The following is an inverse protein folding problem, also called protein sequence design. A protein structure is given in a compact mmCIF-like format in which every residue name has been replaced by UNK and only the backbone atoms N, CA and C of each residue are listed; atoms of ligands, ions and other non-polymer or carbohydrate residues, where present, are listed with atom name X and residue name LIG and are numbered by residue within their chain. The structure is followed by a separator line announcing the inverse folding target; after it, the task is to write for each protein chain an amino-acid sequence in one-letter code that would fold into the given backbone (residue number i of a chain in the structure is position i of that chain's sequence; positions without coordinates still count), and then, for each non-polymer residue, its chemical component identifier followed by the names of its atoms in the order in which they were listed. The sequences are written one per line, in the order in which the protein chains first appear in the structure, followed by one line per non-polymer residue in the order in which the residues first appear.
data_IF_035759194240
#
_entry.id   IF_035759194240
#
_cell.length_a   1.000
_cell.length_b   1.000
_cell.length_c   1.000
_cell.angle_alpha   90.00
_cell.angle_beta   90.00
_cell.angle_gamma   90.00
#
_symmetry.space_group_name_H-M   'P 1'
#
loop_
_entity.id
_entity.type
_entity.pdbx_description
1 polymer ?
#
# COMPACT_ATOMS: atom_id res chain seq x y z
N UNK A 1 -23.16 -9.73 8.14
CA UNK A 1 -24.05 -8.65 8.49
C UNK A 1 -24.21 -8.34 6.43
N UNK A 2 -24.86 -7.44 6.31
CA UNK A 2 -24.38 -6.51 5.30
C UNK A 2 -24.19 -5.48 5.11
N UNK A 3 -22.77 -5.23 4.06
CA UNK A 3 -21.82 -4.45 3.98
C UNK A 3 -22.18 -3.88 2.72
N UNK A 4 -22.41 -2.06 3.26
CA UNK A 4 -21.61 -1.40 1.84
C UNK A 4 -20.46 -1.33 1.68
N UNK A 5 -20.34 -1.58 0.60
CA UNK A 5 -18.67 -0.93 0.34
C UNK A 5 -18.48 0.03 -0.70
N UNK A 6 -17.61 1.32 -0.40
CA UNK A 6 -17.59 2.57 -1.90
C UNK A 6 -16.33 2.46 -2.09
N UNK A 7 -16.36 2.39 -3.19
CA UNK A 7 -14.18 2.89 -3.57
C UNK A 7 -13.97 3.52 -4.62
N UNK A 8 -13.11 4.46 -4.44
CA UNK A 8 -13.11 5.70 -4.91
C UNK A 8 -12.43 5.00 -6.40
N UNK A 9 -12.52 3.86 -6.66
CA UNK A 9 -11.93 2.83 -8.00
C UNK A 9 -12.31 1.75 -8.40
N UNK A 10 -12.40 1.32 -9.45
CA UNK A 10 -12.42 -0.23 -9.97
C UNK A 10 -11.03 -0.62 -9.33
N UNK A 11 -11.13 -1.74 -8.55
CA UNK A 11 -9.90 -2.36 -7.96
C UNK A 11 -9.45 -3.76 -9.02
N UNK A 12 -9.48 -3.47 -10.19
CA UNK A 12 -9.19 -4.55 -11.42
C UNK A 12 -8.80 -4.11 -12.64
N UNK A 13 -7.42 -4.11 -13.17
CA UNK A 13 -6.88 -5.55 -13.15
C UNK A 13 -6.12 -5.52 -11.64
N UNK A 14 -5.51 -6.45 -10.75
CA UNK A 14 -4.96 -6.35 -9.90
C UNK A 14 -3.35 -6.04 -9.53
N UNK A 15 -2.94 -5.07 -9.65
CA UNK A 15 -1.70 -4.69 -10.47
C UNK A 15 -1.06 -3.00 -9.62
N UNK A 16 -1.49 -2.38 -8.93
CA UNK A 16 -1.17 -1.84 -7.83
C UNK A 16 -1.30 -2.11 -6.17
N UNK A 17 -0.56 -1.62 -4.94
CA UNK A 17 -0.56 -1.86 -4.22
C UNK A 17 -1.76 -1.79 -3.34
N UNK A 18 -2.54 -0.70 -3.17
CA UNK A 18 -3.84 -0.05 -3.24
C UNK A 18 -4.90 -1.16 -3.53
N UNK A 19 -5.16 -1.34 -5.02
CA UNK A 19 -5.92 -2.53 -5.84
C UNK A 19 -5.69 -3.92 -5.04
N UNK A 20 -4.89 -4.43 -4.38
CA UNK A 20 -4.27 -5.08 -3.81
C UNK A 20 -5.50 -5.64 -2.63
N UNK A 21 -4.79 -4.72 -1.65
CA UNK A 21 -5.59 -4.40 -0.32
C UNK A 21 -7.38 -4.58 -0.55
N UNK A 22 -7.81 -3.49 -1.43
CA UNK A 22 -9.12 -3.63 -1.62
C UNK A 22 -10.13 -4.37 -2.26
N UNK A 23 -9.17 -4.70 -3.32
CA UNK A 23 -10.04 -6.27 -4.19
C UNK A 23 -10.14 -7.64 -2.61
N UNK A 24 -9.20 -8.28 -2.50
CA UNK A 24 -8.54 -8.80 -1.65
C UNK A 24 -9.44 -8.83 -0.61
N UNK A 25 -9.30 -7.60 0.31
CA UNK A 25 -10.46 -7.49 1.37
C UNK A 25 -12.05 -7.51 1.22
N UNK A 26 -12.37 -7.11 -0.14
CA UNK A 26 -13.51 -6.96 -0.07
C UNK A 26 -14.21 -8.62 -0.42
N UNK A 27 -13.29 -8.97 -1.41
CA UNK A 27 -13.66 -10.99 -1.60
C UNK A 27 -13.58 -11.34 -0.18
N UNK A 28 -12.63 -11.39 0.82
CA UNK A 28 -12.59 -12.14 2.37
C UNK A 28 -13.77 -12.00 3.37
N UNK A 29 -14.03 -10.23 3.02
CA UNK A 29 -15.37 -10.12 3.41
C UNK A 29 -16.30 -10.54 3.03
N UNK A 30 -17.06 -11.07 2.15
CA UNK A 30 -17.63 -11.69 1.05
C UNK A 30 -17.90 -13.31 1.40
N UNK A 31 -16.61 -13.84 2.02
CA UNK A 31 -17.01 -15.10 2.22
C UNK A 31 -17.69 -15.22 3.24
N UNK A 32 -17.80 -14.19 4.32
CA UNK A 32 -18.82 -13.86 6.13
C UNK A 32 -20.04 -13.50 5.35
N UNK A 33 -19.82 -12.00 4.78
CA UNK A 33 -20.54 -11.22 4.87
C UNK A 33 -21.33 -11.05 3.32
N UNK A 34 -23.31 -10.60 2.97
CA UNK A 34 -22.97 -9.97 2.47
C UNK A 34 -22.56 -8.27 1.89
N UNK A 35 -22.05 -8.39 0.72
CA UNK A 35 -21.32 -7.25 0.24
C UNK A 35 -21.90 -6.50 -0.76
N UNK A 36 -22.41 -5.69 -0.74
CA UNK A 36 -22.74 -4.72 -2.16
C UNK A 36 -21.21 -3.56 -1.91
N UNK A 37 -21.33 -3.95 -3.25
CA UNK A 37 -20.07 -3.16 -4.04
C UNK A 37 -20.15 -1.74 -4.85
N UNK A 38 -19.88 -0.35 -4.61
CA UNK A 38 -20.45 0.60 -5.16
C UNK A 38 -18.74 1.09 -5.98
N UNK A 39 -18.47 1.41 -6.92
CA UNK A 39 -17.12 1.79 -7.41
C UNK A 39 -17.25 2.73 -8.40
N UNK A 40 -15.76 4.29 -8.08
CA UNK A 40 -15.95 5.04 -8.81
C UNK A 40 -15.23 4.50 -10.20
N UNK A 41 -16.00 4.29 -11.53
CA UNK A 41 -14.68 3.69 -12.52
C UNK A 41 -14.47 4.68 -13.68
N UNK A 42 -13.57 5.34 -13.29
CA UNK A 42 -12.60 6.35 -14.14
C UNK A 42 -12.90 6.15 -15.81
N UNK A 43 -13.28 7.08 -16.34
CA UNK A 43 -13.81 7.22 -17.78
C UNK A 43 -14.80 6.34 -17.88
N UNK A 44 -15.53 5.48 -17.30
CA UNK A 44 -16.25 4.03 -17.43
C UNK A 44 -15.14 2.97 -18.40
N UNK A 45 -13.79 2.79 -18.28
CA UNK A 45 -13.27 1.87 -18.94
C UNK A 45 -13.99 0.38 -18.17
N UNK A 46 -13.64 -0.13 -17.08
CA UNK A 46 -13.56 -0.74 -16.13
C UNK A 46 -15.14 -1.65 -16.94
N UNK A 47 -16.28 -1.08 -16.76
CA UNK A 47 -17.69 -1.61 -16.93
C UNK A 47 -17.47 -1.92 -18.54
N UNK A 48 -16.63 -0.60 -19.57
CA UNK A 48 -16.43 -1.18 -20.52
C UNK A 48 -15.85 -2.86 -21.18
N UNK A 49 -14.77 -2.88 -20.05
CA UNK A 49 -13.98 -4.38 -20.41
C UNK A 49 -14.82 -5.17 -19.54
N UNK A 50 -15.90 -5.29 -19.20
CA UNK A 50 -16.62 -6.08 -18.56
C UNK A 50 -16.32 -6.89 -17.19
N UNK A 51 -15.63 -5.66 -16.48
CA UNK A 51 -14.81 -6.21 -15.04
C UNK A 51 -15.94 -6.81 -13.94
N UNK A 52 -17.22 -6.26 -14.17
CA UNK A 52 -18.14 -6.97 -13.20
C UNK A 52 -17.71 -7.93 -13.00
N UNK A 53 -17.57 -8.67 -13.89
CA UNK A 53 -17.64 -10.57 -13.85
C UNK A 53 -16.45 -10.84 -12.98
N UNK A 54 -15.68 -10.05 -12.26
CA UNK A 54 -14.66 -10.26 -11.30
C UNK A 54 -14.86 -9.81 -9.75
N UNK A 55 -15.70 -9.43 -9.67
CA UNK A 55 -16.84 -9.04 -8.34
C UNK A 55 -17.90 -10.43 -8.04
N UNK A 56 -17.82 -11.49 -8.72
CA UNK A 56 -19.14 -11.93 -8.65
C UNK A 56 -19.23 -12.46 -6.97
N UNK A 57 -18.50 -12.73 -6.34
CA UNK A 57 -18.46 -12.42 -4.75
C UNK A 57 -19.21 -11.59 -4.27
N UNK A 58 -19.76 -10.48 -4.89
CA UNK A 58 -20.25 -9.35 -4.20
C UNK A 58 -22.25 -9.99 -4.56
N UNK A 59 -22.69 -9.78 -3.39
CA UNK A 59 -24.38 -9.63 -3.48
C UNK A 59 -24.58 -8.61 -4.45
N UNK A 60 -24.48 -7.90 -5.02
CA UNK A 60 -24.65 -6.51 -5.58
C UNK A 60 -23.32 -5.55 -6.15
N UNK A 61 -23.21 -5.14 -7.39
CA UNK A 61 -22.11 -4.60 -8.23
C UNK A 61 -22.44 -3.29 -9.00
N UNK A 62 -21.70 -2.43 -8.58
CA UNK A 62 -21.89 -1.11 -9.64
C UNK A 62 -20.40 -0.28 -9.93
N UNK A 63 -20.62 -0.15 -11.13
CA UNK A 63 -19.36 0.48 -11.55
C UNK A 63 -19.93 1.86 -12.47
N UNK A 64 -19.88 3.15 -11.05
CA UNK A 64 -20.47 4.54 -11.94
C UNK A 64 -19.31 5.27 -12.31
N UNK A 65 -19.61 5.70 -13.81
CA UNK A 65 -18.55 6.29 -14.75
C UNK A 65 -18.32 7.61 -13.96
N UNK A 66 -16.94 7.55 -13.94
CA UNK A 66 -16.39 9.20 -12.95
C UNK A 66 -15.58 9.62 -13.98
N UNK A 67 -15.20 11.10 -13.93
CA UNK A 67 -14.32 12.04 -14.91
C UNK A 67 -13.46 12.93 -13.40
N UNK A 68 -12.46 12.92 -13.64
CA UNK A 68 -11.88 13.95 -12.93
C UNK A 68 -11.90 15.43 -12.99
N UNK A 69 -12.90 16.24 -12.21
CA UNK A 69 -12.53 17.69 -12.68
C UNK A 69 -11.51 17.91 -13.22
N UNK A 70 -11.21 18.99 -13.90
CA UNK A 70 -10.07 19.66 -14.83
C UNK A 70 -9.55 20.36 -12.88
N UNK A 71 -8.61 20.26 -12.46
CA UNK A 71 -7.61 20.78 -11.08
C UNK A 71 -7.69 22.44 -11.49
N UNK A 72 -8.56 22.90 -10.32
CA UNK A 72 -8.77 24.09 -10.26
C UNK A 72 -7.85 25.10 -10.79
N UNK A 73 -7.43 25.24 -11.33
CA UNK A 73 -6.56 26.05 -12.33
C UNK A 73 -6.48 27.98 -11.82
N UNK A 74 -7.50 28.40 -11.02
CA UNK A 74 -7.63 29.82 -10.89
C UNK A 74 -7.68 29.28 -9.25
N UNK A 75 -6.70 30.56 -8.65
CA UNK A 75 -7.24 31.36 -7.50
C UNK A 75 -8.09 32.61 -8.07
N UNK A 76 -9.17 32.96 -7.52
CA UNK A 76 -9.32 32.84 -6.15
C UNK A 76 -10.58 31.54 -5.78
N UNK A 77 -10.98 31.02 -6.88
CA UNK A 77 -12.29 29.67 -6.51
C UNK A 77 -11.38 28.74 -5.28
N UNK A 78 -10.53 28.42 -5.30
CA UNK A 78 -9.49 27.73 -4.43
C UNK A 78 -9.91 28.02 -2.96
N UNK A 79 -9.75 29.51 -2.68
CA UNK A 79 -9.81 30.20 -1.36
C UNK A 79 -11.23 29.78 -0.47
N UNK A 80 -12.39 29.92 -1.41
CA UNK A 80 -14.01 29.87 -1.24
C UNK A 80 -14.35 28.13 -0.99
N UNK A 81 -13.56 27.33 -1.67
CA UNK A 81 -13.61 25.97 -1.47
C UNK A 81 -12.84 25.64 0.07
N UNK A 82 -14.45 24.69 0.95
CA UNK A 82 -14.04 24.41 1.87
C UNK A 82 -12.66 23.09 2.08
N UNK A 83 -13.17 22.45 1.02
CA UNK A 83 -12.22 21.02 0.78
C UNK A 83 -11.01 21.69 0.34
N UNK A 84 -10.06 20.60 0.64
CA UNK A 84 -9.12 20.16 0.21
C UNK A 84 -8.80 20.02 -1.18
N UNK A 85 -8.20 20.22 -2.16
CA UNK A 85 -8.16 20.57 -3.29
C UNK A 85 -8.29 18.85 -3.79
N UNK A 86 -7.13 18.09 -2.96
CA UNK A 86 -7.13 16.17 -3.20
C UNK A 86 -8.77 16.06 -3.36
N UNK A 87 -9.37 16.15 -2.00
CA UNK A 87 -10.87 16.00 -2.11
C UNK A 87 -11.72 16.09 -2.82
N UNK A 88 -11.55 17.64 -3.78
CA UNK A 88 -12.80 18.41 -4.40
C UNK A 88 -12.43 17.63 -5.84
N UNK A 89 -11.10 17.28 -5.91
CA UNK A 89 -10.85 16.18 -7.36
C UNK A 89 -11.79 15.16 -7.45
N UNK A 90 -12.16 14.53 -6.40
CA UNK A 90 -13.21 13.39 -6.67
C UNK A 90 -14.99 13.99 -6.44
N UNK A 91 -15.21 15.29 -6.72
CA UNK A 91 -16.86 15.51 -6.58
C UNK A 91 -16.68 16.03 -7.75
N UNK A 92 -18.00 15.31 -7.70
CA UNK A 92 -19.00 15.13 -8.94
C UNK A 92 -20.68 15.08 -8.56
N UNK A 93 -21.44 16.10 -9.01
CA UNK A 93 -22.97 15.94 -8.83
C UNK A 93 -23.85 14.90 -9.03
N UNK A 94 -23.43 13.86 -9.65
CA UNK A 94 -24.17 12.73 -10.18
C UNK A 94 -23.83 11.45 -9.50
N UNK A 95 -22.87 11.85 -8.48
CA UNK A 95 -22.24 10.29 -7.99
C UNK A 95 -23.07 10.04 -6.44
N UNK A 96 -23.26 11.37 -5.81
CA UNK A 96 -24.13 10.96 -4.54
C UNK A 96 -25.64 10.14 -5.29
N UNK A 97 -26.21 11.27 -5.72
CA UNK A 97 -27.60 10.56 -6.65
C UNK A 97 -27.38 8.89 -7.14
N UNK A 98 -26.31 8.32 -7.63
CA UNK A 98 -26.12 7.07 -7.88
C UNK A 98 -25.60 6.28 -6.78
N UNK A 99 -25.18 7.15 -5.52
CA UNK A 99 -24.96 6.04 -4.52
C UNK A 99 -26.42 6.11 -3.82
N UNK A 100 -27.26 6.87 -3.96
CA UNK A 100 -28.41 7.12 -3.15
C UNK A 100 -29.28 6.33 -3.97
N UNK A 101 -29.35 5.89 -5.27
CA UNK A 101 -30.19 5.30 -5.71
C UNK A 101 -29.87 3.95 -5.79
N UNK A 102 -28.31 3.23 -5.57
CA UNK A 102 -27.91 2.20 -5.45
C UNK A 102 -28.05 1.78 -4.36
N UNK A 103 -28.78 2.38 -2.98
CA UNK A 103 -29.00 1.77 -1.82
C UNK A 103 -30.39 2.57 -0.96
N UNK A 104 -31.19 2.88 -2.27
CA UNK A 104 -32.03 2.83 -1.94
C UNK A 104 -33.28 1.59 -1.66
N UNK A 105 -33.92 1.20 -0.60
CA UNK A 105 -34.50 0.62 -0.31
C UNK A 105 -34.01 -0.87 0.60
N UNK A 106 -32.35 -0.51 0.73
CA UNK A 106 -31.66 -1.67 1.51
C UNK A 106 -31.25 -0.75 2.88
N UNK A 107 -31.08 -2.17 3.52
CA UNK A 107 -30.81 -1.81 4.73
C UNK A 107 -29.31 -2.64 4.93
N UNK A 108 -28.15 -1.51 5.50
CA UNK A 108 -27.10 -1.92 6.26
C UNK A 108 -26.68 -2.01 7.50
N UNK A 109 -25.77 -2.98 7.84
CA UNK A 109 -25.37 -3.23 9.16
C UNK A 109 -23.67 -2.24 8.93
N UNK A 110 -23.17 -1.92 8.15
CA UNK A 110 -22.38 -1.34 7.98
C UNK A 110 -21.95 -0.46 6.68
N UNK A 111 -21.07 0.85 6.93
CA UNK A 111 -20.51 1.32 5.54
C UNK A 111 -19.20 1.17 5.55
N UNK A 112 -18.79 0.53 4.78
CA UNK A 112 -17.32 0.41 4.55
C UNK A 112 -16.56 1.77 3.38
N UNK A 113 -16.02 2.24 3.73
CA UNK A 113 -15.55 2.80 2.80
C UNK A 113 -14.07 3.28 2.24
N UNK A 114 -13.35 3.42 1.24
CA UNK A 114 -11.67 3.35 1.00
C UNK A 114 -11.56 4.73 0.83
N UNK A 115 -10.66 5.54 2.17
CA UNK A 115 -10.03 6.88 1.61
C UNK A 115 -11.31 8.16 1.52
N UNK A 116 -10.21 9.07 2.34
CA UNK A 116 -10.57 10.18 3.06
C UNK A 116 -11.60 11.12 1.55
N UNK A 117 -11.40 10.82 0.65
CA UNK A 117 -11.87 11.38 -0.76
C UNK A 117 -13.15 11.24 -0.88
N UNK A 118 -13.58 10.08 -0.29
CA UNK A 118 -14.98 9.28 -0.34
C UNK A 118 -15.90 9.97 1.04
N UNK A 119 -15.17 10.56 2.10
CA UNK A 119 -16.25 10.46 3.18
C UNK A 119 -17.07 11.95 3.15
N UNK A 120 -17.26 13.15 2.13
CA UNK A 120 -18.22 13.57 1.41
C UNK A 120 -19.72 12.88 0.73
N UNK A 121 -19.32 11.81 0.62
CA UNK A 121 -20.30 10.98 0.21
C UNK A 121 -20.45 9.49 0.96
N UNK A 122 -20.12 9.10 1.56
CA UNK A 122 -19.94 8.07 2.67
C UNK A 122 -20.77 8.90 3.75
N UNK A 123 -20.54 9.92 4.20
CA UNK A 123 -21.60 10.39 5.11
C UNK A 123 -22.85 11.05 4.93
N UNK A 124 -22.99 11.27 3.67
CA UNK A 124 -24.52 11.34 2.86
C UNK A 124 -24.95 10.71 2.31
N UNK A 125 -24.53 9.45 2.88
CA UNK A 125 -25.78 7.78 2.29
C UNK A 125 -26.64 8.02 3.63
N UNK A 126 -28.12 8.07 3.32
CA UNK A 126 -28.86 7.80 4.47
C UNK A 126 -29.55 6.83 4.80
N UNK A 127 -28.40 6.32 5.89
CA UNK A 127 -28.38 5.13 7.10
C UNK A 127 -27.83 5.48 8.36
N UNK A 128 -28.52 5.01 9.62
CA UNK A 128 -27.59 4.95 10.45
C UNK A 128 -26.81 4.24 10.62
N UNK A 129 -26.26 3.14 9.94
CA UNK A 129 -25.33 2.27 10.18
C UNK A 129 -24.09 2.94 10.18
N UNK A 130 -23.38 2.04 11.09
CA UNK A 130 -21.94 2.94 11.56
C UNK A 130 -20.77 2.99 10.38
N UNK A 131 -19.87 3.56 10.05
CA UNK A 131 -19.15 4.18 9.17
C UNK A 131 -17.53 4.06 9.16
N UNK A 132 -17.07 2.95 8.73
CA UNK A 132 -15.46 2.71 8.80
C UNK A 132 -14.79 2.73 7.85
N UNK A 133 -13.85 3.95 7.46
CA UNK A 133 -12.69 4.23 6.85
C UNK A 133 -11.62 3.35 6.56
N UNK A 134 -11.36 2.61 5.90
CA UNK A 134 -10.39 2.17 5.05
C UNK A 134 -9.18 3.12 4.46
N UNK A 135 -7.99 2.95 4.96
CA UNK A 135 -7.00 3.64 4.37
C UNK A 135 -5.72 3.10 3.68
N UNK A 136 -5.25 3.00 3.02
CA UNK A 136 -4.26 2.60 1.96
C UNK A 136 -3.52 3.35 2.45
N UNK A 137 -3.39 4.33 2.58
CA UNK A 137 -2.22 5.73 2.88
C UNK A 137 -3.57 6.80 3.88
N UNK A 138 -2.00 7.29 5.11
CA UNK A 138 -3.02 8.86 5.71
C UNK A 138 -1.96 10.03 4.33
N UNK A 139 -2.72 10.14 3.68
CA UNK A 139 -2.65 11.73 2.95
C UNK A 139 -2.45 13.01 3.69
N UNK A 140 -2.30 13.03 4.97
CA UNK A 140 -2.00 14.06 5.59
C UNK A 140 -0.59 13.80 6.34
N UNK A 141 -0.33 12.71 6.69
CA UNK A 141 1.20 11.92 7.08
C UNK A 141 1.86 12.75 5.51
N UNK A 142 1.47 11.83 4.68
CA UNK A 142 2.00 11.30 3.25
C UNK A 142 2.58 12.83 2.96
N UNK A 143 1.53 14.01 2.56
CA UNK A 143 1.78 15.23 1.78
C UNK A 143 2.33 16.47 2.98
N UNK A 144 2.38 15.69 4.66
CA UNK A 144 3.44 16.80 5.44
C UNK A 144 4.68 16.49 5.03
N UNK A 145 4.98 14.76 4.94
CA UNK A 145 6.66 14.65 4.43
C UNK A 145 6.99 15.13 3.49
N UNK A 146 6.20 14.93 1.95
CA UNK A 146 6.75 15.66 0.72
C UNK A 146 6.89 17.72 0.85
N UNK A 147 6.28 17.69 1.93
CA UNK A 147 6.64 19.38 2.04
C UNK A 147 7.87 19.74 2.87
N UNK A 148 8.39 18.44 3.95
CA UNK A 148 9.84 18.59 4.25
C UNK A 148 10.88 18.50 3.35
N UNK A 149 10.63 17.38 2.42
CA UNK A 149 11.96 16.66 1.73
C UNK A 149 11.59 17.08 0.42
N UNK A 150 10.95 17.96 0.18
CA UNK A 150 10.40 18.61 -1.46
C UNK A 150 11.39 20.02 -1.55
N UNK A 151 12.29 20.54 -2.51
CA UNK A 151 12.44 22.09 -3.02
C UNK A 151 11.41 22.56 -3.84
N UNK A 152 10.59 23.25 -2.60
CA UNK A 152 9.63 23.84 -3.79
C UNK A 152 9.55 25.80 -3.69
N UNK A 153 9.16 25.77 -4.34
CA UNK A 153 9.21 27.88 -4.79
C UNK A 153 8.06 28.04 -3.26
N UNK A 154 7.89 29.93 -3.32
CA UNK A 154 7.21 30.06 -2.05
C UNK A 154 5.70 30.20 -2.14
N UNK A 155 5.48 29.92 -3.76
CA UNK A 155 3.97 29.86 -3.65
C UNK A 155 3.30 28.47 -4.21
N UNK A 156 4.42 27.24 -4.06
CA UNK A 156 3.91 26.01 -3.79
C UNK A 156 3.70 26.20 -2.22
N UNK A 157 4.91 26.02 -1.76
CA UNK A 157 4.77 25.92 -0.43
C UNK A 157 3.48 26.10 0.46
N UNK A 158 2.82 27.58 -0.02
CA UNK A 158 1.98 28.53 0.38
C UNK A 158 0.71 27.55 0.28
N UNK A 159 0.22 26.89 -0.87
CA UNK A 159 -0.51 26.37 -1.57
C UNK A 159 -0.85 25.07 -1.01
N UNK A 160 0.39 24.39 -0.80
CA UNK A 160 0.58 23.02 -0.13
C UNK A 160 -0.34 23.54 1.43
N UNK A 161 0.42 24.35 1.81
CA UNK A 161 0.04 24.78 3.56
C UNK A 161 -1.89 25.07 3.74
N UNK A 162 -2.07 25.49 2.83
CA UNK A 162 -3.32 25.87 2.52
C UNK A 162 -4.11 24.37 2.85
N UNK A 163 -4.05 23.41 1.61
CA UNK A 163 -4.55 22.14 1.50
C UNK A 163 -4.27 21.30 2.49
N UNK A 164 -3.15 21.48 3.35
CA UNK A 164 -3.14 20.55 4.40
C UNK A 164 -3.39 20.89 5.46
N UNK A 165 -4.10 22.41 5.72
CA UNK A 165 -4.66 22.99 6.72
C UNK A 165 -6.32 21.78 6.29
N UNK A 166 -6.83 22.26 5.24
CA UNK A 166 -7.76 21.96 4.69
C UNK A 166 -7.96 20.33 5.33
N UNK A 167 -7.28 19.53 4.92
CA UNK A 167 -6.98 18.02 5.19
C UNK A 167 -7.02 17.60 6.51
N UNK A 168 -6.34 18.46 6.76
CA UNK A 168 -6.60 18.22 8.99
C UNK A 168 -7.71 18.53 9.19
N UNK A 169 -8.51 19.39 8.87
CA UNK A 169 -9.75 20.06 9.48
C UNK A 169 -10.62 18.74 8.71
N UNK A 170 -10.82 18.24 7.60
CA UNK A 170 -11.66 17.43 7.11
C UNK A 170 -11.55 15.92 8.07
N UNK A 171 -9.72 15.57 7.58
CA UNK A 171 -9.96 14.47 8.87
C UNK A 171 -10.28 14.09 10.77
N UNK A 172 -10.34 15.69 11.05
CA UNK A 172 -10.70 15.67 12.55
C UNK A 172 -12.06 15.84 12.56
N UNK A 173 -13.00 15.91 11.58
CA UNK A 173 -14.26 15.92 10.79
C UNK A 173 -14.81 14.53 10.85
N UNK A 174 -14.27 13.90 9.97
CA UNK A 174 -14.07 12.12 9.57
C UNK A 174 -14.08 11.95 10.89
N UNK A 175 -12.86 11.75 12.18
CA UNK A 175 -12.81 11.26 12.72
C UNK A 175 -13.38 10.82 14.10
N UNK A 176 -14.18 12.34 14.15
CA UNK A 176 -15.43 12.25 15.26
C UNK A 176 -16.54 12.02 14.56
N UNK A 177 -17.01 11.10 13.16
CA UNK A 177 -17.98 11.21 13.01
C UNK A 177 -17.76 9.51 12.62
N UNK A 178 -16.58 9.07 12.53
CA UNK A 178 -16.24 7.57 12.06
C UNK A 178 -16.93 6.55 13.59
N UNK A 179 -17.15 5.48 12.94
CA UNK A 179 -17.03 4.29 14.43
C UNK A 179 -16.07 3.64 14.04
N UNK A 180 -14.90 4.09 13.74
CA UNK A 180 -13.50 3.39 13.31
C UNK A 180 -12.82 3.72 12.28
N UNK A 181 -11.43 3.31 12.03
CA UNK A 181 -10.76 3.81 10.86
C UNK A 181 -9.72 2.58 11.26
N UNK A 182 -9.42 1.90 9.69
CA UNK A 182 -8.42 0.57 9.39
C UNK A 182 -7.30 1.78 8.52
N UNK A 183 -6.16 1.23 9.37
CA UNK A 183 -4.85 1.78 8.69
C UNK A 183 -4.23 0.40 8.19
N UNK A 184 -2.77 0.84 7.10
CA UNK A 184 -1.90 -0.15 6.81
C UNK A 184 -0.80 -0.60 8.24
N UNK A 185 -0.93 0.30 9.04
CA UNK A 185 0.81 0.81 9.57
C UNK A 185 0.62 1.25 10.86
N UNK A 186 1.15 0.66 12.25
CA UNK A 186 1.13 1.50 13.41
C UNK A 186 1.61 2.96 13.36
N UNK A 187 2.60 3.22 12.73
CA UNK A 187 2.80 5.27 12.42
C UNK A 187 1.46 5.61 11.95
N UNK A 188 0.96 5.00 11.04
CA UNK A 188 -0.22 5.92 10.50
C UNK A 188 -1.22 5.58 11.79
N UNK A 189 -1.63 5.02 12.59
CA UNK A 189 -2.22 5.35 13.75
C UNK A 189 -1.69 5.97 14.49
N UNK A 190 0.26 6.00 15.06
CA UNK A 190 -0.04 7.14 16.23
C UNK A 190 -0.11 8.28 15.20
N UNK A 191 0.23 8.66 14.13
CA UNK A 191 0.56 9.89 13.65
C UNK A 191 -1.43 10.39 13.28
N UNK A 192 -2.20 9.87 13.08
CA UNK A 192 -4.17 10.26 13.75
C UNK A 192 -4.14 10.56 15.15
N UNK A 193 -3.63 9.23 15.85
CA UNK A 193 -3.72 9.66 17.39
C UNK A 193 -3.26 10.88 17.85
N UNK A 194 -2.15 11.41 17.24
CA UNK A 194 -1.26 12.85 17.66
C UNK A 194 -1.92 14.01 16.94
N UNK A 195 -2.35 14.05 15.58
CA UNK A 195 -2.40 15.15 14.64
C UNK A 195 -3.92 15.23 14.63
N UNK A 196 -4.91 14.15 14.73
CA UNK A 196 -6.11 14.73 14.03
C UNK A 196 -6.89 14.21 15.73
N UNK A 197 -7.18 12.99 15.70
CA UNK A 197 -7.84 12.50 17.40
C UNK A 197 -7.18 11.92 18.16
N UNK A 198 -7.00 12.03 19.76
CA UNK A 198 -6.44 10.87 20.53
C UNK A 198 -6.55 9.84 20.65
N UNK A 199 -7.96 10.25 20.99
CA UNK A 199 -9.21 9.10 21.29
C UNK A 199 -9.73 8.45 19.69
N UNK A 200 -9.60 8.71 18.81
CA UNK A 200 -9.80 8.05 17.66
C UNK A 200 -10.03 6.40 17.44
N UNK A 201 -11.25 6.00 17.29
CA UNK A 201 -10.58 4.02 17.45
C UNK A 201 -10.72 4.13 15.69
N UNK A 202 -9.12 3.04 16.12
CA UNK A 202 -8.15 3.32 14.65
C UNK A 202 -7.69 1.14 15.07
N UNK A 203 -7.95 0.90 13.57
CA UNK A 203 -7.41 -0.50 13.59
C UNK A 203 -6.72 -0.85 12.65
N UNK A 204 -4.97 -1.61 13.25
CA UNK A 204 -4.16 -1.47 12.30
C UNK A 204 -3.74 -3.08 11.88
N UNK A 205 -4.58 -2.85 10.14
CA UNK A 205 -4.79 -3.89 9.84
C UNK A 205 -3.55 -3.76 8.20
N UNK A 206 -2.07 -4.96 8.51
CA UNK A 206 -1.22 -4.86 7.87
C UNK A 206 -1.88 -5.21 6.04
N UNK A 207 -1.27 -4.99 4.94
CA UNK A 207 -1.21 -5.55 3.47
C UNK A 207 -1.03 -7.14 3.74
N UNK A 208 -1.52 -7.82 2.53
CA UNK A 208 -1.42 -9.35 2.89
C UNK A 208 -0.95 -9.48 1.09
N UNK A 209 -0.63 -10.89 1.13
CA UNK A 209 -0.09 -11.41 -0.03
C UNK A 209 -1.42 -13.06 -0.45
N UNK A 210 -1.23 -12.55 -1.49
CA UNK A 210 -1.88 -14.05 -1.95
C UNK A 210 -1.41 -15.38 -2.08
N UNK A 211 -0.60 -16.10 -1.58
CA UNK A 211 -0.03 -17.72 -1.44
C UNK A 211 -0.41 -18.25 -2.55
N UNK A 212 -1.30 -18.44 -3.49
CA UNK A 212 -1.41 -18.76 -4.89
C UNK A 212 -1.15 -18.58 -5.50
N UNK A 213 -0.55 -16.79 -6.12
CA UNK A 213 0.13 -16.28 -6.63
C UNK A 213 1.44 -16.12 -5.87
N UNK A 214 1.87 -15.91 -4.88
CA UNK A 214 3.24 -16.18 -4.73
C UNK A 214 3.50 -17.54 -3.92
N UNK A 215 3.23 -18.84 -4.46
CA UNK A 215 3.39 -19.52 -4.64
C UNK A 215 4.86 -20.71 -4.68
N UNK A 216 5.50 -21.20 -3.98
CA UNK A 216 6.66 -21.98 -3.83
C UNK A 216 6.79 -23.24 -4.59
N UNK A 217 5.81 -23.66 -4.45
CA UNK A 217 5.28 -24.71 -5.11
C UNK A 217 5.61 -25.08 -6.49
N UNK A 218 4.88 -23.61 -7.02
CA UNK A 218 4.50 -23.22 -8.75
C UNK A 218 6.14 -22.38 -9.30
N UNK A 219 6.16 -21.65 -8.34
CA UNK A 219 7.23 -20.75 -8.45
C UNK A 219 9.03 -21.41 -7.35
N UNK A 220 9.24 -22.72 -7.74
CA UNK A 220 10.46 -22.97 -6.95
C UNK A 220 11.67 -22.40 -7.03
N UNK A 221 12.54 -21.80 -5.93
CA UNK A 221 13.50 -21.06 -6.13
C UNK A 221 14.85 -22.05 -6.65
N UNK A 222 15.04 -21.38 -7.92
CA UNK A 222 16.06 -21.63 -8.85
C UNK A 222 17.19 -20.38 -8.66
N UNK A 223 18.17 -20.56 -7.99
CA UNK A 223 18.77 -19.38 -7.38
C UNK A 223 20.04 -19.45 -8.63
N UNK A 224 20.48 -17.73 -9.07
CA UNK A 224 21.16 -17.73 -10.43
C UNK A 224 22.63 -18.35 -9.73
N UNK A 225 23.70 -18.58 -11.17
CA UNK A 225 25.14 -19.02 -10.43
C UNK A 225 25.55 -17.49 -9.48
N UNK A 226 25.82 -16.29 -9.96
CA UNK A 226 26.42 -15.62 -8.92
C UNK A 226 24.92 -15.18 -7.82
N UNK A 227 25.80 -14.93 -7.15
CA UNK A 227 24.75 -13.98 -5.85
C UNK A 227 24.20 -13.01 -6.33
N UNK A 228 22.82 -13.18 -6.16
CA UNK A 228 22.14 -12.22 -6.73
C UNK A 228 21.12 -11.41 -5.74
N UNK A 229 20.92 -10.04 -5.82
CA UNK A 229 20.11 -9.19 -5.29
C UNK A 229 19.08 -8.39 -5.75
N UNK A 230 18.04 -9.04 -4.83
CA UNK A 230 17.13 -8.00 -5.46
C UNK A 230 16.23 -6.81 -4.80
N UNK A 231 15.93 -5.90 -5.74
CA UNK A 231 15.06 -4.78 -5.00
C UNK A 231 14.14 -4.70 -6.07
N UNK A 232 12.62 -4.62 -5.70
CA UNK A 232 11.27 -4.63 -6.49
C UNK A 232 10.85 -2.99 -5.94
N UNK A 233 10.16 -2.43 -7.34
CA UNK A 233 9.22 -1.84 -6.93
C UNK A 233 9.10 -0.24 -7.97
N UNK A 234 7.70 0.49 -7.50
CA UNK A 234 8.06 1.21 -8.48
C UNK A 234 8.77 2.20 -8.53
N UNK A 235 9.60 2.69 -9.78
CA UNK A 235 11.11 3.30 -9.92
C UNK A 235 10.89 4.85 -9.71
N UNK A 236 9.83 5.82 -9.77
CA UNK A 236 9.05 6.84 -9.45
C UNK A 236 8.71 7.38 -8.63
N UNK A 237 8.64 6.20 -7.69
CA UNK A 237 8.23 6.32 -6.34
C UNK A 237 9.39 6.69 -5.03
N UNK A 238 9.24 7.51 -4.80
CA UNK A 238 10.10 8.74 -3.54
C UNK A 238 10.71 7.45 -2.86
N UNK A 239 10.28 7.14 -2.04
CA UNK A 239 11.03 6.25 -0.96
C UNK A 239 11.87 5.19 -1.76
N UNK A 240 11.58 4.40 -2.63
CA UNK A 240 12.31 3.70 -3.78
C UNK A 240 13.56 4.32 -4.05
N UNK A 241 13.47 6.08 -4.58
CA UNK A 241 14.68 6.32 -5.20
C UNK A 241 15.91 6.78 -3.97
N UNK A 242 15.10 7.16 -2.87
CA UNK A 242 15.91 7.37 -1.70
C UNK A 242 16.57 6.32 -1.03
N UNK A 243 15.66 5.18 -0.98
CA UNK A 243 16.41 4.14 -0.84
C UNK A 243 17.53 3.30 -1.37
N UNK A 244 17.29 3.20 -2.68
CA UNK A 244 18.36 2.98 -3.54
C UNK A 244 19.54 3.82 -3.71
N UNK A 245 19.15 5.11 -3.43
CA UNK A 245 20.29 6.16 -3.75
C UNK A 245 21.29 5.64 -1.64
N UNK A 246 20.82 5.82 -1.08
CA UNK A 246 21.57 5.56 0.65
C UNK A 246 21.85 4.35 -0.26
N UNK A 247 21.56 3.24 -0.47
CA UNK A 247 22.38 2.09 -0.56
C UNK A 247 23.26 2.43 -1.24
N UNK A 248 23.28 2.74 -2.81
CA UNK A 248 24.87 2.79 -3.37
C UNK A 248 25.80 4.05 -2.87
N UNK A 249 25.10 4.30 -1.82
CA UNK A 249 26.20 5.55 -1.61
C UNK A 249 26.76 4.96 -0.50
N UNK A 250 25.86 3.77 0.52
CA UNK A 250 26.68 4.19 2.06
C UNK A 250 26.98 2.40 2.05
N UNK A 251 25.93 1.68 1.38
CA UNK A 251 26.04 -0.06 1.46
C UNK A 251 27.06 -0.79 0.23
N UNK A 252 26.61 -0.14 -0.74
CA UNK A 252 27.22 -0.69 -2.03
C UNK A 252 28.75 -1.14 -2.03
N UNK A 253 29.53 0.01 -1.75
CA UNK A 253 30.44 0.20 -1.85
C UNK A 253 31.19 -1.02 -1.17
N UNK A 254 30.87 -1.13 0.26
CA UNK A 254 31.48 -2.46 0.93
C UNK A 254 31.19 -3.56 0.48
N UNK A 255 29.67 -3.71 0.06
CA UNK A 255 29.25 -4.98 -0.51
C UNK A 255 30.65 -5.13 -1.71
N UNK A 256 30.61 -4.37 -2.49
CA UNK A 256 31.68 -4.84 -3.81
C UNK A 256 32.82 -5.20 -3.85
N UNK A 257 33.33 -4.32 -2.46
CA UNK A 257 34.98 -4.95 -2.13
C UNK A 257 34.98 -6.31 -1.66
N UNK A 258 33.91 -6.52 -0.93
CA UNK A 258 33.37 -8.39 -0.08
C UNK A 258 33.64 -9.12 -1.10
N UNK A 259 32.44 -9.20 -2.42
CA UNK A 259 31.64 -9.66 -3.24
C UNK A 259 31.76 -9.38 -4.47
N UNK A 260 32.79 -9.11 -5.21
CA UNK A 260 32.65 -8.56 -6.53
C UNK A 260 31.70 -8.83 -7.90
N UNK A 261 31.76 -10.47 -7.41
CA UNK A 261 30.99 -10.86 -8.28
C UNK A 261 29.17 -11.13 -8.21
N UNK A 262 28.97 -9.86 -6.96
CA UNK A 262 27.40 -10.04 -6.87
C UNK A 262 26.94 -9.15 -8.20
N UNK A 263 25.42 -9.99 -8.06
CA UNK A 263 24.47 -9.11 -9.12
C UNK A 263 23.33 -8.45 -8.06
N UNK A 264 23.12 -7.31 -8.93
CA UNK A 264 21.61 -5.99 -8.34
C UNK A 264 20.93 -6.28 -9.26
N UNK A 265 19.41 -6.60 -9.32
CA UNK A 265 18.47 -6.54 -9.83
C UNK A 265 17.57 -5.60 -9.19
N UNK A 266 17.39 -4.49 -10.24
CA UNK A 266 16.74 -3.44 -9.65
C UNK A 266 15.07 -3.80 -10.80
N UNK A 267 14.14 -3.85 -10.16
CA UNK A 267 12.88 -4.60 -10.91
C UNK A 267 12.01 -3.75 -10.74
N UNK A 268 11.28 -3.09 -11.56
CA UNK A 268 10.07 -2.45 -11.28
C UNK A 268 10.03 -1.00 -12.75
N UNK A 269 8.48 -0.60 -12.97
CA UNK A 269 8.44 0.68 -13.48
C UNK A 269 9.22 1.88 -13.39
N UNK A 270 8.93 2.65 -14.45
CA UNK A 270 8.37 4.09 -14.18
C UNK A 270 10.90 4.26 -13.94
N UNK A 271 11.46 3.49 -14.38
CA UNK A 271 12.58 4.10 -13.87
C UNK A 271 12.90 5.48 -14.33
N UNK A 272 13.38 6.32 -12.77
CA UNK A 272 13.77 7.83 -12.87
C UNK A 272 15.16 8.39 -13.73
N UNK A 273 15.47 8.86 -14.44
CA UNK A 273 16.89 8.97 -14.98
C UNK A 273 18.64 8.76 -14.08
N UNK A 274 17.90 8.87 -12.31
CA UNK A 274 19.14 8.74 -11.25
C UNK A 274 18.97 7.33 -10.88
N UNK A 275 18.11 6.35 -11.10
CA UNK A 275 17.66 5.00 -11.17
C UNK A 275 18.55 4.50 -12.07
N UNK A 276 18.21 4.88 -13.38
CA UNK A 276 18.34 4.13 -14.51
C UNK A 276 20.34 4.23 -14.61
N UNK A 277 20.68 5.31 -14.25
CA UNK A 277 22.10 5.47 -14.19
C UNK A 277 22.67 4.25 -13.51
N UNK A 278 22.23 3.36 -12.15
CA UNK A 278 22.71 2.55 -11.82
C UNK A 278 23.00 1.20 -12.38
N UNK A 279 22.32 1.41 -13.47
CA UNK A 279 22.58 0.27 -14.28
C UNK A 279 24.29 0.30 -15.62
N UNK A 280 24.43 1.57 -15.41
CA UNK A 280 26.12 1.27 -15.50
C UNK A 280 27.01 1.02 -14.94
N UNK A 281 27.09 1.05 -13.14
CA UNK A 281 28.12 0.03 -12.85
C UNK A 281 27.64 -1.61 -12.74
N UNK A 282 29.03 -2.21 -12.68
CA UNK A 282 29.21 -3.35 -12.83
C UNK A 282 28.89 -3.97 -11.87
N UNK A 283 27.84 -5.14 -12.69
CA UNK A 283 26.71 -6.18 -11.48
C UNK A 283 25.67 -5.74 -11.09
N UNK A 284 24.91 -4.26 -11.82
CA UNK A 284 23.76 -3.91 -11.54
C UNK A 284 23.09 -3.82 -13.37
N UNK A 285 21.53 -4.39 -12.95
CA UNK A 285 20.64 -4.67 -13.83
C UNK A 285 19.34 -3.73 -13.37
N UNK A 286 19.22 -2.80 -14.37
CA UNK A 286 17.56 -1.88 -14.01
C UNK A 286 17.03 -2.35 -15.02
N UNK A 287 16.01 -2.97 -15.12
CA UNK A 287 14.88 -3.92 -16.06
C UNK A 287 13.76 -3.28 -16.36
N UNK A 288 13.76 -1.96 -15.70
CA UNK A 288 12.28 -1.01 -16.04
C UNK A 288 10.98 -2.39 -15.70
N UNK A 289 9.61 -2.08 -16.27
CA UNK A 289 8.54 -2.57 -16.39
C UNK A 289 8.80 -3.91 -16.87
N UNK A 290 8.08 -4.98 -15.69
CA UNK A 290 8.06 -6.59 -16.37
C UNK A 290 6.86 -7.00 -16.00
N UNK A 291 6.75 -7.89 -16.77
CA UNK A 291 5.09 -8.54 -17.04
C UNK A 291 4.54 -9.32 -15.71
N UNK A 292 6.14 -9.80 -15.20
CA UNK A 292 5.76 -10.59 -13.87
C UNK A 292 7.14 -10.51 -13.20
N UNK A 293 6.97 -10.56 -11.79
CA UNK A 293 8.02 -10.11 -10.92
C UNK A 293 8.54 -11.62 -10.38
N UNK A 294 7.90 -12.73 -10.24
CA UNK A 294 7.84 -13.96 -9.88
C UNK A 294 9.25 -14.47 -10.22
N UNK A 295 9.52 -14.78 -11.21
CA UNK A 295 11.04 -14.95 -11.75
C UNK A 295 12.17 -14.02 -11.33
N UNK A 296 11.74 -13.26 -10.64
CA UNK A 296 12.90 -12.46 -10.82
C UNK A 296 13.31 -12.71 -8.79
N UNK A 297 12.13 -13.07 -8.20
CA UNK A 297 11.98 -13.56 -7.06
C UNK A 297 12.66 -15.36 -6.55
N UNK A 298 12.52 -15.73 -8.32
CA UNK A 298 13.00 -17.11 -8.14
C UNK A 298 14.04 -17.14 -7.78
N UNK A 299 14.81 -16.53 -8.89
CA UNK A 299 16.78 -16.52 -9.08
C UNK A 299 17.41 -15.78 -7.91
N UNK A 300 16.83 -14.82 -7.65
CA UNK A 300 17.39 -14.14 -6.50
C UNK A 300 17.98 -14.29 -5.22
N UNK A 301 19.11 -14.63 -4.58
CA UNK A 301 19.28 -14.74 -3.92
C UNK A 301 19.19 -14.19 -2.17
N UNK A 302 18.48 -13.36 -2.26
CA UNK A 302 18.42 -12.59 -0.92
C UNK A 302 17.06 -10.77 -2.18
N UNK A 303 16.19 -10.67 -1.60
CA UNK A 303 15.68 -9.23 -1.46
C UNK A 303 16.18 -8.42 -0.73
N UNK A 304 16.86 -6.99 -0.75
CA UNK A 304 16.72 -5.63 -0.06
C UNK A 304 15.74 -4.65 -0.25
N UNK A 305 15.22 -4.25 1.26
CA UNK A 305 14.54 -2.91 0.92
C UNK A 305 15.13 -2.25 2.26
N UNK A 306 16.21 -1.17 1.51
CA UNK A 306 16.98 -0.17 2.06
C UNK A 306 15.71 1.26 2.33
N UNK A 307 14.84 1.30 2.75
CA UNK A 307 14.16 2.11 2.61
C UNK A 307 13.80 3.02 4.03
N UNK A 308 14.64 4.24 4.17
CA UNK A 308 14.22 5.59 5.24
C UNK A 308 13.01 6.30 5.45
N UNK A 309 12.17 6.10 4.44
CA UNK A 309 10.98 6.87 4.19
C UNK A 309 9.62 6.30 3.76
N UNK A 310 8.44 6.76 4.28
CA UNK A 310 7.29 5.98 3.79
C UNK A 310 6.63 5.17 4.93
N UNK A 311 5.09 5.06 4.77
CA UNK A 311 4.06 4.93 6.03
C UNK A 311 3.94 3.16 5.33
N UNK A 312 2.94 2.71 5.93
CA UNK A 312 1.98 1.66 5.40
C UNK A 312 3.07 0.35 5.19
N UNK A 313 2.35 -0.94 5.24
CA UNK A 313 3.19 -1.98 4.92
C UNK A 313 3.57 -2.21 3.64
N UNK A 314 4.92 -2.84 3.87
CA UNK A 314 5.76 -3.21 2.19
C UNK A 314 5.23 -4.63 1.87
N UNK A 315 4.26 -4.26 0.55
CA UNK A 315 3.92 -5.64 0.26
C UNK A 315 5.16 -6.45 -0.37
N UNK A 316 5.97 -5.74 -0.92
CA UNK A 316 7.50 -6.78 -1.26
C UNK A 316 8.47 -7.64 -0.11
N UNK A 317 7.98 -7.06 1.10
CA UNK A 317 8.65 -7.76 2.07
C UNK A 317 7.84 -9.14 2.23
N UNK A 318 6.36 -9.35 2.23
CA UNK A 318 5.20 -10.40 1.84
C UNK A 318 5.27 -11.14 1.14
N UNK A 319 5.74 -10.60 0.05
CA UNK A 319 5.68 -11.68 -1.38
C UNK A 319 6.84 -12.19 -1.42
N UNK A 320 8.35 -11.07 -1.39
CA UNK A 320 9.00 -11.91 -1.01
C UNK A 320 9.40 -13.34 0.20
N UNK A 321 9.07 -13.15 0.92
CA UNK A 321 8.71 -14.33 1.82
C UNK A 321 7.92 -15.23 1.39
N UNK A 322 6.93 -15.13 1.33
CA UNK A 322 6.13 -15.82 0.80
C UNK A 322 6.31 -16.80 -0.04
N UNK A 323 7.20 -16.33 -1.08
CA UNK A 323 8.06 -17.31 -2.02
C UNK A 323 9.33 -17.83 -1.72
N UNK A 324 9.58 -17.56 -0.58
CA UNK A 324 10.64 -17.76 0.24
C UNK A 324 11.97 -17.31 -0.16
N UNK A 325 11.86 -16.72 -0.67
CA UNK A 325 12.84 -15.12 -0.61
C UNK A 325 13.35 -14.11 0.37
N UNK A 326 14.59 -14.71 1.39
CA UNK A 326 14.97 -14.16 2.35
C UNK A 326 15.16 -12.36 2.18
N UNK A 327 14.58 -11.77 3.14
CA UNK A 327 14.72 -10.36 3.28
C UNK A 327 16.10 -9.54 3.98
N UNK A 328 16.93 -8.70 3.46
CA UNK A 328 17.64 -7.85 4.36
C UNK A 328 16.97 -6.20 4.11
N UNK A 329 16.43 -5.97 5.33
CA UNK A 329 15.58 -4.19 5.37
C UNK A 329 16.30 -3.36 6.29
N UNK A 330 15.64 -2.08 6.20
CA UNK A 330 16.14 -1.31 7.30
C UNK A 330 14.68 -1.31 8.40
N UNK A 331 14.73 -1.31 9.63
CA UNK A 331 13.61 -1.15 10.45
C UNK A 331 12.10 -0.31 9.85
N UNK A 332 12.91 0.44 9.41
CA UNK A 332 11.71 1.27 8.74
C UNK A 332 11.23 0.46 7.52
N UNK A 333 12.08 0.13 6.75
CA UNK A 333 11.64 -0.83 5.55
C UNK A 333 10.81 -2.03 5.57
N UNK A 334 10.82 -2.91 7.19
CA UNK A 334 9.68 -3.76 7.55
C UNK A 334 8.86 -3.24 8.16
N UNK A 335 8.71 -1.90 8.81
CA UNK A 335 7.90 -1.36 9.64
C UNK A 335 6.09 -1.86 9.18
N UNK A 336 5.39 -2.01 10.17
CA UNK A 336 3.91 -2.76 9.68
C UNK A 336 4.08 -4.16 9.84
N UNK A 337 4.95 -4.37 10.37
CA UNK A 337 4.91 -6.33 9.80
C UNK A 337 5.75 -6.66 11.52
N UNK A 338 5.05 -7.36 11.71
CA UNK A 338 5.54 -8.17 13.09
C UNK A 338 6.43 -9.45 12.90
N UNK A 339 7.26 -9.07 12.42
CA UNK A 339 8.72 -9.33 11.93
C UNK A 339 9.91 -9.47 13.11
N UNK A 340 10.70 -10.14 13.26
CA UNK A 340 11.69 -10.12 14.13
C UNK A 340 12.92 -10.36 13.45
N UNK A 341 13.76 -9.60 13.99
CA UNK A 341 15.28 -9.59 13.45
C UNK A 341 16.06 -10.63 13.71
N UNK A 342 16.70 -11.41 12.77
CA UNK A 342 17.62 -12.39 13.15
C UNK A 342 16.59 -14.06 13.30
N UNK A 343 15.05 -14.10 13.09
CA UNK A 343 14.36 -14.73 13.38
C UNK A 343 13.55 -14.80 11.83
N UNK A 344 13.22 -13.59 11.50
CA UNK A 344 12.22 -13.84 10.33
C UNK A 344 12.73 -13.24 9.00
N UNK A 345 13.77 -12.26 9.16
CA UNK A 345 14.62 -11.19 7.97
C UNK A 345 15.79 -10.77 8.78
N UNK A 346 16.31 -10.03 7.76
CA UNK A 346 17.56 -9.50 9.03
C UNK A 346 17.21 -7.97 8.41
N UNK A 347 17.42 -7.23 9.72
CA UNK A 347 17.58 -5.48 9.89
C UNK A 347 18.70 -5.24 10.21
N UNK A 348 19.32 -4.04 9.62
CA UNK A 348 20.14 -3.20 9.40
C UNK A 348 19.89 -1.79 8.60
N UNK A 349 20.16 -0.66 9.75
CA UNK A 349 19.76 0.77 9.58
C UNK A 349 21.20 1.59 9.17
N UNK A 350 22.20 0.49 9.35
CA UNK A 350 23.23 1.74 8.79
C UNK A 350 23.83 0.89 7.41
N UNK A 351 24.27 1.48 6.52
CA UNK A 351 25.24 1.32 5.33
C UNK A 351 26.29 0.05 5.40
N UNK A 352 27.27 0.20 6.33
CA UNK A 352 28.32 -0.68 6.67
C UNK A 352 27.14 -2.00 7.24
N UNK A 353 26.44 -1.81 8.10
CA UNK A 353 25.88 -3.20 8.58
C UNK A 353 24.84 -3.73 7.66
N UNK A 354 24.25 -2.61 6.98
CA UNK A 354 23.76 -3.50 5.58
C UNK A 354 24.09 -4.15 5.05
N UNK A 355 25.34 -3.68 4.53
CA UNK A 355 26.51 -4.87 3.54
C UNK A 355 26.85 -5.85 4.32
N UNK A 356 27.23 -5.66 5.53
CA UNK A 356 27.25 -7.30 6.13
C UNK A 356 26.22 -7.86 6.14
N UNK A 357 24.66 -7.13 6.74
CA UNK A 357 23.60 -8.79 6.47
C UNK A 357 23.43 -9.17 5.01
N UNK A 358 23.57 -8.33 3.75
CA UNK A 358 23.11 -8.71 2.78
C UNK A 358 24.81 -9.79 2.43
N UNK A 359 26.37 -9.50 2.84
CA UNK A 359 27.13 -10.51 2.42
C UNK A 359 27.00 -11.73 3.53
N UNK A 360 26.56 -11.85 4.54
CA UNK A 360 25.90 -13.01 5.44
C UNK A 360 25.19 -13.57 4.72
N UNK A 361 24.00 -13.34 3.89
CA UNK A 361 22.97 -13.81 3.77
C UNK A 361 23.37 -14.52 1.90
N UNK A 362 24.35 -13.92 1.29
CA UNK A 362 24.82 -14.39 -0.02
C UNK A 362 26.31 -15.55 0.54
N UNK A 363 26.91 -15.48 1.84
CA UNK A 363 27.81 -16.07 1.75
C UNK A 363 27.24 -17.47 2.87
N UNK A 364 26.86 -17.35 3.71
CA UNK A 364 25.97 -18.12 4.56
C UNK A 364 24.43 -18.99 4.27
N UNK A 365 24.82 -20.36 3.72
CA UNK A 365 23.48 -20.79 3.13
C UNK A 365 22.43 -21.25 4.49
N UNK A 366 23.06 -21.56 5.47
CA UNK A 366 22.35 -22.02 6.34
C UNK A 366 21.42 -20.67 7.08
N UNK A 367 22.10 -20.15 7.58
CA UNK A 367 21.10 -18.52 7.63
C UNK A 367 20.61 -18.17 6.99
N UNK A 368 20.44 -18.33 5.30
CA UNK A 368 19.43 -17.77 4.39
C UNK A 368 18.38 -18.77 3.92
N UNK A 369 18.56 -20.16 4.08
CA UNK A 369 17.69 -20.95 4.46
C UNK A 369 17.13 -21.10 5.34
N UNK A 370 17.56 -20.53 6.94
CA UNK A 370 16.10 -20.32 8.13
C UNK A 370 15.75 -19.39 7.86
N UNK A 371 16.25 -18.13 7.71
CA UNK A 371 15.52 -17.05 7.57
C UNK A 371 14.34 -17.07 6.35
N UNK A 372 14.54 -17.06 5.16
CA UNK A 372 13.63 -17.94 4.21
C UNK A 372 12.61 -18.71 4.89
N UNK A 373 12.66 -19.30 5.40
CA UNK A 373 11.89 -20.81 6.08
C UNK A 373 10.85 -19.83 7.42
N UNK A 374 11.70 -19.61 7.96
CA UNK A 374 10.81 -18.71 9.14
C UNK A 374 10.20 -18.02 8.69
N UNK A 375 10.61 -16.68 8.01
CA UNK A 375 9.97 -15.58 7.62
C UNK A 375 9.16 -15.84 6.45
N UNK A 376 8.77 -16.97 5.41
CA UNK A 376 7.68 -17.72 4.79
C UNK A 376 6.55 -18.29 5.42
N UNK A 377 6.61 -18.85 6.87
CA UNK A 377 6.06 -19.28 7.78
C UNK A 377 5.14 -18.23 8.50
N UNK A 378 6.09 -17.28 8.91
CA UNK A 378 5.49 -16.55 9.52
C UNK A 378 4.43 -15.95 8.34
N UNK A 379 4.90 -15.34 7.21
CA UNK A 379 4.08 -14.22 6.26
C UNK A 379 2.52 -15.17 5.83
N UNK A 380 2.85 -16.61 5.95
CA UNK A 380 1.56 -16.81 5.58
C UNK A 380 0.49 -17.57 6.63
N UNK A 381 1.13 -17.70 8.01
CA UNK A 381 0.19 -17.94 9.08
C UNK A 381 -0.27 -16.22 8.98
N UNK A 382 0.13 -14.19 9.01
CA UNK A 382 0.08 -13.87 9.32
C UNK A 382 -0.55 -12.48 8.63
N UNK A 383 -0.30 -12.75 7.16
CA UNK A 383 -0.39 -12.14 5.97
C UNK A 383 -0.79 -12.34 4.76
N UNK A 384 -1.21 -13.73 4.78
CA UNK A 384 -2.11 -13.88 3.87
C UNK A 384 -3.81 -12.91 3.32
N UNK A 385 -4.22 -12.61 2.07
CA UNK A 385 -5.66 -12.09 2.52
C UNK A 385 -6.82 -12.91 3.28
N UNK A 386 -6.80 -14.05 3.34
CA UNK A 386 -7.41 -14.93 4.50
C UNK A 386 -7.59 -14.52 5.65
N UNK A 387 -6.26 -14.36 6.35
CA UNK A 387 -5.92 -14.36 8.00
C UNK A 387 -6.53 -13.02 7.80
N UNK A 388 -5.92 -11.81 7.18
CA UNK A 388 -6.61 -10.31 7.65
C UNK A 388 -7.72 -10.38 6.82
N UNK A 389 -8.73 -10.85 6.04
CA UNK A 389 -9.84 -10.51 5.91
C UNK A 389 -10.44 -11.43 7.27
N UNK A 390 -10.14 -12.56 7.53
CA UNK A 390 -10.54 -12.85 8.92
C UNK A 390 -10.91 -12.30 10.35
N UNK A 391 -9.56 -11.32 10.25
CA UNK A 391 -9.20 -10.71 11.75
C UNK A 391 -10.29 -8.96 11.63
N UNK A 392 -9.97 -8.64 9.81
CA UNK A 392 -11.35 -7.98 9.47
C UNK A 392 -12.80 -7.33 10.45
N UNK A 393 -13.03 -9.31 9.25
CA UNK A 393 -14.85 -9.65 9.79
C UNK A 393 -14.64 -9.48 11.24
N UNK A 394 -14.01 -10.09 12.13
CA UNK A 394 -14.06 -10.32 13.58
C UNK A 394 -13.81 -9.36 13.92
N UNK A 395 -12.95 -7.97 13.71
CA UNK A 395 -13.31 -6.59 14.74
C UNK A 395 -14.39 -6.11 14.02
N UNK A 396 -14.99 -6.18 12.61
CA UNK A 396 -16.30 -4.99 12.35
C UNK A 396 -17.58 -6.31 13.36
N UNK A 397 -17.75 -7.07 13.70
CA UNK A 397 -18.14 -7.81 14.52
C UNK A 397 -18.76 -7.49 16.15
N UNK A 398 -17.28 -7.34 16.50
CA UNK A 398 -16.69 -6.80 17.82
C UNK A 398 -17.30 -5.60 18.28
N UNK A 399 -16.80 -4.83 17.12
CA UNK A 399 -17.20 -3.51 17.02
C UNK A 399 -18.79 -2.84 16.71
N UNK A 400 -19.80 -4.01 15.98
CA UNK A 400 -20.86 -3.65 16.25
C UNK A 400 -21.88 -4.44 17.60
N UNK A 401 -21.28 -4.79 18.64
CA UNK A 401 -21.24 -5.39 19.48
C UNK A 401 -21.05 -4.48 20.97
N UNK A 402 -20.76 -3.76 20.78
CA UNK A 402 -19.93 -2.51 21.62
C UNK A 402 -20.92 -1.01 21.51
#
# INVERSE_FOLDING_TARGET
MRILAIYPYVPFPVNRGTYHRVFNLARELATRHEVDLFCLDEDGAAAAAGHEKQFDFCRRVTFHPFAHPPWPRLFPNRLFESLPTTVTHWRQADVQPAIDAFTAGQDYDLIHFCDLVLWPYAKAVPSSAPRIMDRSRVDLLFQNEELSHLTLSTTEKLLRRENLWKLRRLEREAADQLKSTVVCGPDDEVFLRREVNPDASIFVLANGVDPTVFDLAQFPRQLDAAPTVLFCGAMDYTPNIDGLKWYFETADPELRNRLPERQILIVGKNPVPAVQAYGELPGVTVTGEVPDVRPYYQRAWLQMVPLRIGGGTRLKIVESLAIGCPVVSTTIGAQGLDLVDDEHLSLADEGPAFAQAIATLLSDRATRDRLAESGRQRTLERYTWSALGGQLSDYYQNLMKA
#
